data_IF_363101010901
#
_entry.id   IF_363101010901
#
_cell.length_a   1.000
_cell.length_b   1.000
_cell.length_c   1.000
_cell.angle_alpha   90.00
_cell.angle_beta   90.00
_cell.angle_gamma   90.00
#
_symmetry.space_group_name_H-M   'P 1'
#
loop_
_entity.id
_entity.type
_entity.pdbx_description
1 polymer ?
#
# COMPACT_ATOMS: atom_id res chain seq x y z
N UNK A 1 22.99 9.77 -20.74
CA UNK A 1 22.78 9.95 -19.61
C UNK A 1 21.71 9.23 -19.06
N UNK A 2 21.71 8.56 -18.11
CA UNK A 2 20.47 6.86 -18.57
C UNK A 2 19.42 8.22 -17.22
N UNK A 3 18.07 7.70 -18.02
CA UNK A 3 16.76 8.23 -17.60
C UNK A 3 16.69 7.50 -16.41
N UNK A 4 16.55 8.25 -15.20
CA UNK A 4 15.93 7.59 -13.70
C UNK A 4 14.97 7.72 -13.98
N UNK A 5 13.55 6.34 -13.44
CA UNK A 5 12.71 6.18 -13.86
C UNK A 5 11.74 7.15 -12.37
N UNK A 6 10.99 7.60 -12.75
CA UNK A 6 9.85 7.94 -11.80
C UNK A 6 9.34 6.42 -10.87
N UNK A 7 8.59 7.42 -9.72
CA UNK A 7 7.07 6.04 -9.00
C UNK A 7 6.37 5.68 -9.93
N UNK A 8 5.71 6.31 -10.54
CA UNK A 8 4.55 6.30 -11.93
C UNK A 8 4.63 5.76 -12.91
N UNK A 9 5.98 5.99 -13.44
CA UNK A 9 6.55 5.36 -14.16
C UNK A 9 7.05 3.20 -13.95
N UNK A 10 7.63 3.22 -12.81
CA UNK A 10 8.05 1.95 -12.33
C UNK A 10 6.59 1.25 -12.17
N UNK A 11 5.46 1.42 -11.29
CA UNK A 11 4.30 1.30 -11.30
C UNK A 11 3.46 0.99 -12.67
N UNK A 12 3.76 1.95 -13.71
CA UNK A 12 3.18 1.37 -14.82
C UNK A 12 3.94 0.19 -15.47
N UNK A 13 5.31 -0.01 -15.28
CA UNK A 13 6.05 -1.48 -15.97
C UNK A 13 5.75 -2.12 -15.52
N UNK A 14 5.57 -2.38 -13.89
CA UNK A 14 5.09 -3.33 -13.21
C UNK A 14 3.52 -4.10 -13.40
N UNK A 15 2.58 -2.99 -13.76
CA UNK A 15 1.06 -3.36 -14.51
C UNK A 15 1.00 -3.90 -15.80
N UNK A 16 2.01 -3.13 -16.63
CA UNK A 16 2.19 -3.81 -18.16
C UNK A 16 2.82 -4.78 -18.27
N UNK A 17 3.65 -5.36 -17.16
CA UNK A 17 4.23 -6.91 -16.74
C UNK A 17 3.20 -8.09 -16.57
N UNK A 18 2.70 -7.46 -15.51
CA UNK A 18 1.59 -8.37 -14.94
C UNK A 18 0.25 -8.74 -15.84
N UNK A 19 -0.02 -7.45 -16.35
CA UNK A 19 -0.91 -7.83 -17.84
C UNK A 19 -0.81 -8.85 -18.97
N UNK A 20 0.62 -8.34 -19.14
CA UNK A 20 1.46 -9.50 -20.24
C UNK A 20 1.60 -10.72 -19.61
N UNK A 21 1.78 -10.98 -18.60
CA UNK A 21 1.95 -12.72 -17.93
C UNK A 21 0.37 -13.45 -17.87
N UNK A 22 -0.69 -12.66 -17.29
CA UNK A 22 -1.91 -12.85 -17.50
C UNK A 22 -3.16 -13.27 -18.78
N UNK A 23 -2.56 -11.99 -19.62
CA UNK A 23 -2.72 -12.58 -21.22
C UNK A 23 -2.32 -13.57 -21.96
N UNK A 24 -1.11 -14.10 -21.68
CA UNK A 24 -0.55 -15.50 -22.24
C UNK A 24 -0.02 -14.73 -23.99
N UNK A 25 -0.54 -13.54 -24.21
CA UNK A 25 0.41 -12.80 -25.23
C UNK A 25 1.35 -11.81 -24.32
N UNK A 26 2.81 -12.76 -24.24
CA UNK A 26 3.40 -11.67 -24.20
C UNK A 26 3.94 -10.87 -25.03
N UNK A 27 3.48 -9.59 -25.28
CA UNK A 27 3.49 -8.67 -26.09
C UNK A 27 4.70 -8.45 -26.67
N UNK A 28 4.96 -9.06 -28.06
CA UNK A 28 5.85 -8.20 -28.80
C UNK A 28 6.29 -6.62 -28.43
N UNK A 29 6.56 -6.73 -27.36
CA UNK A 29 6.91 -5.54 -27.00
C UNK A 29 8.23 -4.59 -27.22
N UNK A 30 7.65 -3.80 -28.64
CA UNK A 30 8.29 -2.75 -29.18
C UNK A 30 8.77 -2.10 -28.31
N UNK A 31 9.23 -2.36 -27.09
CA UNK A 31 9.49 -1.58 -25.75
C UNK A 31 11.43 -0.79 -26.38
N UNK A 32 10.91 0.31 -26.33
CA UNK A 32 11.73 1.43 -26.64
C UNK A 32 12.89 1.35 -25.34
N UNK A 33 13.62 0.76 -25.73
CA UNK A 33 15.04 0.12 -25.15
C UNK A 33 15.26 1.58 -23.84
N UNK A 34 14.87 0.89 -22.24
CA UNK A 34 14.76 1.47 -21.09
C UNK A 34 16.02 2.20 -20.94
N UNK A 35 17.16 2.14 -21.34
CA UNK A 35 18.62 3.09 -21.17
C UNK A 35 19.58 2.44 -20.03
N UNK A 36 18.21 1.59 -19.33
CA UNK A 36 18.97 0.55 -17.83
C UNK A 36 19.73 -0.67 -18.69
N UNK A 37 20.52 -1.33 -18.42
CA UNK A 37 20.84 -2.56 -19.02
C UNK A 37 20.25 -3.52 -17.96
N UNK A 38 20.18 -3.28 -16.68
CA UNK A 38 19.63 -4.37 -16.18
C UNK A 38 18.39 -4.42 -16.17
N UNK A 39 17.33 -3.53 -16.34
CA UNK A 39 15.99 -3.54 -16.70
C UNK A 39 15.64 -4.35 -17.90
N UNK A 40 16.47 -3.45 -18.68
CA UNK A 40 16.60 -4.03 -20.29
C UNK A 40 16.93 -5.46 -20.33
N UNK A 41 17.56 -6.13 -19.88
CA UNK A 41 18.13 -7.44 -19.58
C UNK A 41 17.05 -8.76 -19.06
N UNK A 42 16.65 -7.89 -17.93
CA UNK A 42 15.15 -8.71 -17.74
C UNK A 42 14.15 -9.10 -18.36
N UNK A 43 14.16 -7.69 -18.98
CA UNK A 43 13.28 -8.08 -20.65
C UNK A 43 13.47 -8.89 -21.43
N UNK A 44 14.81 -9.54 -21.84
CA UNK A 44 15.20 -9.91 -22.75
C UNK A 44 15.60 -11.92 -22.03
N UNK A 45 15.56 -12.37 -20.95
CA UNK A 45 16.01 -13.56 -20.46
C UNK A 45 14.46 -14.22 -19.89
N UNK A 46 14.83 -15.36 -20.51
CA UNK A 46 13.36 -16.32 -20.71
C UNK A 46 13.45 -17.61 -19.87
N UNK A 47 11.69 -17.70 -19.64
CA UNK A 47 11.87 -19.01 -19.24
C UNK A 47 12.10 -19.72 -17.61
N UNK A 48 10.91 -19.23 -17.00
CA UNK A 48 10.90 -20.08 -15.51
C UNK A 48 8.99 -20.05 -15.19
N UNK A 49 8.12 -20.61 -14.53
CA UNK A 49 6.94 -20.32 -14.48
C UNK A 49 6.86 -18.55 -14.49
N UNK A 50 5.10 -18.59 -15.47
CA UNK A 50 5.01 -17.54 -14.98
C UNK A 50 4.90 -16.49 -13.95
N UNK A 51 4.67 -16.62 -12.86
CA UNK A 51 4.51 -16.48 -11.77
C UNK A 51 5.96 -16.04 -11.32
N UNK A 52 6.62 -16.81 -11.15
CA UNK A 52 8.56 -16.89 -10.72
C UNK A 52 8.67 -15.90 -11.43
N UNK A 53 8.42 -15.52 -12.50
CA UNK A 53 8.83 -14.74 -13.59
C UNK A 53 9.16 -13.01 -13.20
N UNK A 54 7.44 -12.88 -12.70
CA UNK A 54 7.17 -11.64 -11.97
C UNK A 54 7.73 -11.25 -11.01
N UNK A 55 7.71 -12.48 -10.17
CA UNK A 55 7.87 -12.20 -9.06
C UNK A 55 9.72 -11.82 -9.02
N UNK A 56 10.25 -11.98 -10.06
CA UNK A 56 12.17 -12.01 -10.44
C UNK A 56 11.90 -10.17 -10.59
N UNK A 57 11.11 -10.02 -11.61
CA UNK A 57 10.61 -8.96 -12.19
C UNK A 57 10.41 -7.90 -11.29
N UNK A 58 9.66 -7.91 -10.12
CA UNK A 58 9.48 -7.68 -9.05
C UNK A 58 10.22 -6.94 -8.10
N UNK A 59 11.26 -7.79 -8.21
CA UNK A 59 12.60 -8.08 -7.23
C UNK A 59 13.27 -7.13 -7.79
N UNK A 60 13.73 -7.08 -8.72
CA UNK A 60 14.47 -6.36 -10.19
C UNK A 60 13.87 -4.95 -10.02
N UNK A 61 12.82 -4.37 -9.46
CA UNK A 61 12.18 -3.27 -9.74
C UNK A 61 12.71 -2.58 -8.18
N UNK A 62 12.06 -3.19 -7.25
CA UNK A 62 12.86 -2.75 -5.60
C UNK A 62 14.30 -3.02 -5.77
N UNK A 63 15.31 -3.63 -6.32
CA UNK A 63 16.64 -3.46 -6.31
C UNK A 63 16.79 -1.79 -6.92
N UNK A 64 16.40 -1.60 -8.08
CA UNK A 64 16.18 -0.62 -9.07
C UNK A 64 15.79 0.52 -7.87
N UNK A 65 14.56 0.53 -7.25
CA UNK A 65 14.07 1.44 -6.19
C UNK A 65 15.53 1.80 -5.25
N UNK A 66 16.31 0.68 -4.91
CA UNK A 66 17.12 1.14 -3.81
C UNK A 66 18.17 1.97 -4.20
N UNK A 67 18.67 1.30 -5.39
CA UNK A 67 20.01 1.80 -6.41
C UNK A 67 19.66 3.57 -6.28
N UNK A 68 18.36 3.86 -7.20
CA UNK A 68 18.82 5.17 -7.72
C UNK A 68 17.57 5.67 -6.54
N UNK A 69 17.09 5.79 -5.74
CA UNK A 69 16.58 6.08 -4.55
C UNK A 69 15.43 6.54 -5.06
N UNK A 70 15.16 6.06 -5.28
CA UNK A 70 12.81 5.81 -6.19
C UNK A 70 12.03 5.83 -5.28
N UNK A 71 11.68 7.02 -4.33
CA UNK A 71 10.52 6.66 -3.85
C UNK A 71 9.15 5.57 -4.22
N UNK A 72 8.90 5.16 -3.09
CA UNK A 72 7.99 3.75 -3.44
C UNK A 72 6.63 4.74 -2.56
N UNK A 73 6.20 5.95 -2.48
CA UNK A 73 5.19 6.95 -2.27
C UNK A 73 4.73 7.70 -3.20
N UNK A 74 3.18 7.37 -3.07
CA UNK A 74 2.48 8.23 -3.76
C UNK A 74 1.40 8.74 -2.86
N UNK A 75 1.18 10.30 -3.27
CA UNK A 75 0.54 11.44 -2.91
C UNK A 75 -1.30 10.61 -2.75
N UNK A 76 -2.32 10.53 -2.35
CA UNK A 76 -3.25 10.35 -2.38
C UNK A 76 -4.70 11.26 -2.05
N UNK A 77 -5.08 11.37 -2.31
CA UNK A 77 -6.56 12.36 -2.01
C UNK A 77 -8.10 11.62 -1.49
N UNK A 78 -8.07 11.73 -0.46
CA UNK A 78 -9.39 10.73 0.24
C UNK A 78 -10.40 12.21 0.91
N UNK A 79 -11.60 12.13 0.18
CA UNK A 79 -12.48 12.87 0.30
C UNK A 79 -13.57 12.12 1.17
N UNK A 80 -14.28 12.22 2.45
CA UNK A 80 -15.02 11.70 3.06
C UNK A 80 -15.71 12.67 3.91
N UNK A 81 -17.70 12.80 3.89
CA UNK A 81 -17.96 13.69 4.71
C UNK A 81 -18.18 14.78 4.45
N UNK A 82 -17.64 15.21 2.75
CA UNK A 82 -17.04 16.35 2.73
C UNK A 82 -15.71 17.21 3.32
N UNK A 83 -14.57 16.14 3.85
CA UNK A 83 -13.68 16.77 4.03
C UNK A 83 -12.58 16.02 3.13
N UNK A 84 -11.45 16.74 3.17
CA UNK A 84 -10.26 16.10 1.98
C UNK A 84 -9.21 16.38 2.89
N UNK A 85 -8.54 14.37 2.77
CA UNK A 85 -7.15 14.72 3.24
C UNK A 85 -6.20 14.52 2.50
N UNK A 86 -5.29 14.97 2.37
CA UNK A 86 -4.06 14.91 1.22
C UNK A 86 -3.07 14.15 1.90
N UNK A 87 -2.25 12.59 1.79
CA UNK A 87 -1.75 12.11 2.34
C UNK A 87 -0.98 10.96 1.34
N UNK A 88 0.54 11.07 2.41
CA UNK A 88 1.48 9.88 0.95
C UNK A 88 1.15 8.69 1.69
N UNK A 89 0.75 7.67 0.77
CA UNK A 89 0.75 5.93 1.01
C UNK A 89 1.89 5.41 0.22
N UNK A 90 2.78 4.37 0.48
CA UNK A 90 3.29 3.19 0.16
C UNK A 90 2.53 2.47 -1.28
N UNK A 91 2.77 2.56 -2.39
CA UNK A 91 2.24 1.52 -3.42
C UNK A 91 2.18 0.40 -3.25
N UNK A 92 0.96 -0.05 -3.30
CA UNK A 92 0.84 -2.37 -3.90
C UNK A 92 1.95 -2.55 -4.70
N UNK A 93 2.71 -1.85 -5.60
CA UNK A 93 3.37 -2.78 -6.49
C UNK A 93 5.39 -2.29 -5.88
N UNK A 94 5.18 -1.04 -5.24
CA UNK A 94 6.50 -1.13 -4.82
C UNK A 94 7.14 -0.98 -3.34
N UNK A 95 8.50 -0.74 -2.91
CA UNK A 95 9.03 -0.88 -2.00
C UNK A 95 9.08 0.86 -1.45
N UNK A 96 9.07 0.80 0.32
CA UNK A 96 9.24 1.39 1.05
C UNK A 96 10.41 1.91 1.50
N UNK A 97 11.35 3.13 0.84
CA UNK A 97 12.66 3.61 1.38
C UNK A 97 12.88 4.38 2.59
N UNK A 98 14.12 4.35 3.11
CA UNK A 98 14.57 4.81 4.59
C UNK A 98 13.67 6.39 4.57
N UNK A 99 13.85 7.32 3.42
CA UNK A 99 13.11 7.95 3.41
C UNK A 99 11.88 8.58 3.25
N UNK A 100 10.99 7.44 2.70
CA UNK A 100 9.57 7.36 2.48
C UNK A 100 9.34 7.13 3.90
N UNK A 101 9.86 5.92 4.86
CA UNK A 101 9.49 5.79 6.14
C UNK A 101 9.26 6.94 7.59
N UNK A 102 10.51 7.68 7.25
CA UNK A 102 10.09 9.00 7.99
C UNK A 102 8.80 10.02 7.41
N UNK A 103 8.55 10.03 5.82
CA UNK A 103 7.19 10.66 5.23
C UNK A 103 6.42 10.07 5.92
N UNK A 104 5.97 8.98 5.96
CA UNK A 104 4.71 8.00 6.64
C UNK A 104 4.85 8.19 7.91
N UNK A 105 5.43 8.37 8.81
CA UNK A 105 5.54 8.53 9.68
C UNK A 105 5.35 9.45 10.53
N UNK A 106 6.11 10.98 9.96
CA UNK A 106 5.67 12.66 10.23
C UNK A 106 4.06 12.54 9.57
N UNK A 107 3.37 11.97 8.96
CA UNK A 107 2.22 11.99 8.28
C UNK A 107 0.62 11.67 9.30
N UNK A 108 1.45 10.79 9.93
CA UNK A 108 0.64 9.57 10.75
C UNK A 108 -0.38 10.75 12.03
N UNK A 109 -0.17 11.63 12.49
CA UNK A 109 -0.75 12.06 13.47
C UNK A 109 -1.94 13.01 12.47
N UNK A 110 -1.69 13.52 11.10
CA UNK A 110 -2.70 14.01 10.41
C UNK A 110 -3.57 13.33 10.37
N UNK A 111 -2.90 11.83 9.66
CA UNK A 111 -4.24 10.65 9.13
C UNK A 111 -5.06 10.63 10.18
N UNK A 112 -4.42 10.03 11.52
CA UNK A 112 -5.33 9.92 12.98
C UNK A 112 -6.05 11.39 13.13
N UNK A 113 -5.91 12.26 12.93
CA UNK A 113 -6.95 13.54 13.39
C UNK A 113 -7.89 13.63 12.64
N UNK A 114 -7.55 12.97 10.91
CA UNK A 114 -9.04 13.02 9.89
C UNK A 114 -9.35 11.95 10.45
N UNK A 115 -9.39 10.23 10.39
CA UNK A 115 -9.58 9.57 11.12
C UNK A 115 -10.89 9.86 11.86
N UNK A 116 -10.28 10.48 13.26
CA UNK A 116 -11.24 10.68 14.24
C UNK A 116 -12.40 11.16 13.81
N UNK A 117 -11.98 12.42 12.95
CA UNK A 117 -12.92 13.16 12.67
C UNK A 117 -14.07 12.91 11.61
N UNK A 118 -13.60 12.28 10.79
CA UNK A 118 -14.78 11.51 10.00
C UNK A 118 -15.67 10.31 10.25
N UNK A 119 -15.06 10.00 11.57
CA UNK A 119 -15.64 8.17 11.75
C UNK A 119 -16.27 8.43 13.44
N UNK A 120 -16.62 10.44 13.97
CA UNK A 120 -17.26 10.56 15.23
C UNK A 120 -18.42 9.93 15.42
N UNK A 121 -18.89 8.72 15.74
CA UNK A 121 -20.07 7.88 15.77
C UNK A 121 -20.75 7.29 14.98
N UNK A 122 -19.26 6.60 14.39
CA UNK A 122 -19.32 5.34 13.82
C UNK A 122 -19.06 4.09 14.84
N UNK A 123 -19.54 2.94 14.54
CA UNK A 123 -19.16 1.78 15.07
C UNK A 123 -18.07 1.04 14.72
N UNK A 124 -16.45 0.71 15.74
CA UNK A 124 -15.51 0.49 15.53
C UNK A 124 -15.09 -0.76 15.47
N UNK A 125 -14.48 -1.48 14.88
CA UNK A 125 -14.38 -2.91 15.06
C UNK A 125 -12.88 -2.87 14.70
N UNK A 126 -12.13 -4.12 15.58
CA UNK A 126 -10.71 -4.83 15.71
C UNK A 126 -10.91 -5.55 14.54
N UNK A 127 -9.60 -5.68 13.43
CA UNK A 127 -9.85 -6.90 12.12
C UNK A 127 -8.74 -8.10 13.11
N UNK A 128 -8.96 -9.39 13.27
CA UNK A 128 -8.05 -10.19 13.59
C UNK A 128 -8.11 -11.62 12.77
N UNK A 129 -7.06 -12.50 12.90
CA UNK A 129 -7.16 -13.81 12.44
C UNK A 129 -7.31 -13.36 10.78
N UNK A 130 -6.71 -12.78 10.03
CA UNK A 130 -6.23 -12.57 8.93
C UNK A 130 -7.74 -11.71 8.09
N UNK A 131 -7.78 -10.91 8.79
CA UNK A 131 -9.10 -10.00 8.62
C UNK A 131 -10.19 -10.87 8.65
N UNK A 132 -10.44 -12.27 8.89
CA UNK A 132 -11.73 -13.01 8.47
C UNK A 132 -12.64 -12.54 9.56
N UNK A 133 -12.51 -11.91 10.78
CA UNK A 133 -12.96 -12.06 11.79
C UNK A 133 -13.14 -10.49 12.58
N UNK A 134 -13.72 -9.61 13.32
CA UNK A 134 -14.08 -8.55 13.62
C UNK A 134 -14.41 -8.03 14.92
N UNK A 135 -13.62 -7.98 15.89
CA UNK A 135 -14.38 -7.45 17.50
C UNK A 135 -15.11 -6.02 17.41
N UNK A 136 -15.67 -5.63 18.07
CA UNK A 136 -16.01 -4.29 18.05
C UNK A 136 -15.30 -3.97 19.46
N UNK A 137 -15.05 -2.48 19.09
CA UNK A 137 -13.92 -1.99 19.58
C UNK A 137 -14.54 -0.52 20.21
N UNK A 138 -13.79 -0.05 21.54
CA UNK A 138 -14.09 1.35 21.46
C UNK A 138 -12.75 2.37 21.08
N UNK A 139 -13.17 3.46 21.01
CA UNK A 139 -11.83 4.36 20.63
C UNK A 139 -10.98 4.47 21.35
N UNK A 140 -11.10 4.57 22.73
CA UNK A 140 -9.71 4.34 23.92
C UNK A 140 -8.59 3.38 23.28
N UNK A 141 -9.68 1.90 22.52
CA UNK A 141 -8.58 1.06 22.08
C UNK A 141 -7.72 1.01 20.74
N UNK A 142 -8.50 2.13 20.03
CA UNK A 142 -7.82 2.74 18.79
C UNK A 142 -6.80 3.52 19.38
N UNK A 143 -6.92 4.05 20.19
CA UNK A 143 -5.90 5.40 20.66
C UNK A 143 -4.95 4.49 21.35
N UNK A 144 -4.85 3.38 22.15
CA UNK A 144 -3.41 2.57 22.64
C UNK A 144 -2.85 1.80 21.47
N UNK A 145 -3.41 1.79 20.63
CA UNK A 145 -3.14 0.61 19.29
C UNK A 145 -2.41 2.24 18.74
N UNK A 146 -2.56 3.20 17.94
CA UNK A 146 -2.14 4.16 17.72
C UNK A 146 -0.84 4.80 18.38
N UNK A 147 -0.70 4.67 20.09
CA UNK A 147 0.71 4.33 20.74
C UNK A 147 1.86 3.99 19.96
N UNK A 148 1.25 2.46 19.94
CA UNK A 148 2.38 1.77 20.11
C UNK A 148 3.02 1.17 18.41
N UNK A 149 2.34 2.41 17.37
CA UNK A 149 2.57 1.99 15.85
C UNK A 149 3.47 3.09 15.51
N UNK A 150 3.77 3.09 14.17
CA UNK A 150 4.86 4.03 14.13
C UNK A 150 4.27 4.38 12.76
N UNK A 151 3.06 4.00 11.80
CA UNK A 151 2.48 4.63 10.64
C UNK A 151 1.60 4.42 10.84
N UNK A 152 0.05 5.23 9.63
CA UNK A 152 -1.01 4.86 9.42
C UNK A 152 -1.08 5.22 8.08
N UNK A 153 -2.22 4.06 7.19
CA UNK A 153 -2.90 4.33 6.06
C UNK A 153 -4.26 4.02 6.21
N UNK A 154 -4.88 4.73 5.37
CA UNK A 154 -6.44 4.88 5.16
C UNK A 154 -7.16 4.30 4.02
N UNK A 155 -8.58 3.49 4.14
CA UNK A 155 -8.84 3.17 2.90
C UNK A 155 -10.48 3.57 3.02
N UNK A 156 -11.28 3.57 2.01
CA UNK A 156 -12.15 3.25 2.32
C UNK A 156 -13.29 2.63 1.39
N UNK A 157 -14.31 2.28 1.99
CA UNK A 157 -15.54 1.90 0.88
C UNK A 157 -16.88 2.36 0.85
N UNK A 158 -16.97 2.91 -0.05
CA UNK A 158 -18.68 4.22 -0.01
C UNK A 158 -19.55 3.55 -0.85
N UNK A 159 -20.43 3.61 -0.33
CA UNK A 159 -22.08 3.73 -1.73
C UNK A 159 -23.01 4.38 -0.75
N UNK A 160 -23.70 4.03 -1.40
CA UNK A 160 -25.14 5.42 -1.71
C UNK A 160 -25.92 4.91 -0.30
N UNK A 161 -25.35 4.02 0.70
CA UNK A 161 -26.25 3.69 1.97
C UNK A 161 -25.33 3.21 3.21
N UNK A 162 -23.39 3.14 2.76
CA UNK A 162 -22.69 2.30 3.28
C UNK A 162 -21.44 3.21 3.46
N UNK A 163 -20.83 3.55 4.39
CA UNK A 163 -19.36 3.76 4.77
C UNK A 163 -18.94 2.93 5.48
N UNK A 164 -17.92 2.67 5.42
CA UNK A 164 -16.64 2.19 5.81
C UNK A 164 -15.44 2.64 5.48
N UNK A 165 -14.65 3.12 6.66
CA UNK A 165 -13.46 3.77 6.58
C UNK A 165 -12.59 2.49 7.33
N UNK A 166 -11.24 2.55 7.09
CA UNK A 166 -10.85 1.35 7.53
C UNK A 166 -9.07 1.81 7.21
N UNK A 167 -8.83 1.92 8.96
CA UNK A 167 -7.25 2.22 9.59
C UNK A 167 -6.66 1.51 9.92
N UNK A 168 -5.29 1.61 8.89
CA UNK A 168 -4.52 0.44 9.32
C UNK A 168 -3.12 1.07 10.29
N UNK A 169 -2.69 0.70 10.99
CA UNK A 169 -1.89 1.14 12.11
C UNK A 169 -0.70 0.24 11.85
N UNK A 170 0.48 0.61 11.57
CA UNK A 170 1.49 -0.71 11.48
C UNK A 170 2.92 0.05 11.98
N UNK A 171 3.98 -1.02 12.19
CA UNK A 171 5.10 -0.75 12.55
C UNK A 171 5.93 -1.55 11.53
N UNK A 172 7.44 -0.85 11.31
CA UNK A 172 8.36 -0.98 10.38
C UNK A 172 7.88 -1.46 9.02
N UNK A 173 8.52 -2.27 8.18
CA UNK A 173 8.07 -1.89 6.56
C UNK A 173 6.73 -2.28 6.12
N UNK A 174 5.91 -1.20 5.52
CA UNK A 174 4.79 -1.50 4.77
C UNK A 174 4.35 -2.57 4.26
N UNK A 175 5.51 -2.98 3.40
CA UNK A 175 5.52 -4.04 2.46
C UNK A 175 4.85 -5.47 2.57
N UNK A 176 5.74 -5.24 4.33
CA UNK A 176 5.84 -6.99 4.67
C UNK A 176 4.62 -6.75 5.79
N UNK A 177 4.16 -5.41 6.30
CA UNK A 177 3.10 -5.15 7.07
C UNK A 177 1.93 -5.75 6.46
N UNK A 178 1.55 -5.75 5.43
CA UNK A 178 0.05 -5.86 4.73
C UNK A 178 0.51 -7.19 4.53
N UNK A 179 1.10 -7.92 4.59
CA UNK A 179 0.93 -9.68 4.61
C UNK A 179 1.17 -10.26 6.02
N UNK A 180 1.40 -9.68 6.93
CA UNK A 180 1.69 -9.96 8.11
C UNK A 180 2.98 -10.85 8.31
N UNK A 181 4.03 -11.16 7.00
CA UNK A 181 4.67 -12.05 6.50
C UNK A 181 6.45 -11.48 7.45
N UNK A 182 6.73 -9.87 8.19
CA UNK A 182 7.20 -9.75 8.78
C UNK A 182 7.84 -9.27 10.06
N UNK A 183 6.31 -10.34 10.60
CA UNK A 183 6.82 -10.61 12.34
C UNK A 183 7.54 -11.01 13.20
N UNK A 184 8.10 -10.46 14.09
CA UNK A 184 7.84 -9.41 14.87
C UNK A 184 8.12 -8.13 14.13
N UNK A 185 8.94 -7.83 13.48
CA UNK A 185 9.79 -6.56 13.17
C UNK A 185 8.51 -5.95 12.48
N UNK A 186 7.62 -6.17 11.45
CA UNK A 186 6.87 -5.75 10.36
C UNK A 186 5.43 -6.46 10.83
N UNK A 187 4.49 -5.25 11.09
CA UNK A 187 3.43 -5.31 11.40
C UNK A 187 2.43 -4.51 11.13
N UNK A 188 0.68 -4.82 10.93
CA UNK A 188 -0.12 -3.84 11.20
C UNK A 188 -0.90 -4.20 11.90
N UNK A 189 -1.86 -3.76 12.54
CA UNK A 189 -3.51 -3.63 13.14
C UNK A 189 -4.17 -2.99 12.02
N UNK A 190 -5.76 -3.41 12.14
CA UNK A 190 -6.63 -2.97 10.71
C UNK A 190 -7.66 -2.65 12.01
N UNK A 191 -8.25 -1.09 11.50
CA UNK A 191 -9.43 -1.17 12.45
C UNK A 191 -10.00 -0.72 11.17
N UNK A 192 -11.54 -1.12 11.61
CA UNK A 192 -12.73 -0.61 10.49
C UNK A 192 -13.98 0.27 11.33
N UNK A 193 -14.44 1.48 10.50
CA UNK A 193 -15.09 1.93 11.11
C UNK A 193 -16.07 2.26 10.31
N UNK A 194 -17.58 1.43 10.57
CA UNK A 194 -18.67 1.49 9.80
C UNK A 194 -19.96 2.11 10.18
N UNK A 195 -21.01 2.70 9.26
CA UNK A 195 -21.96 3.49 10.22
C UNK A 195 -22.77 2.82 10.95
N UNK A 196 -23.41 3.15 11.99
CA UNK A 196 -24.16 2.74 13.46
C UNK A 196 -25.19 1.32 12.91
N UNK A 197 -24.81 0.65 13.90
CA UNK A 197 -25.33 -0.96 13.36
C UNK A 197 -25.10 -1.67 11.83
N UNK A 198 -24.41 -1.22 11.45
CA UNK A 198 -23.27 -2.12 10.32
C UNK A 198 -22.40 -2.93 10.87
N UNK A 199 -21.92 -3.68 9.41
CA UNK A 199 -20.76 -4.54 10.15
C UNK A 199 -19.87 -4.14 9.15
N UNK A 200 -18.62 -4.48 9.73
CA UNK A 200 -17.36 -4.30 7.80
C UNK A 200 -17.54 -5.66 7.54
N UNK A 201 -16.99 -4.98 6.14
CA UNK A 201 -17.30 -6.15 4.71
C UNK A 201 -15.53 -5.99 4.22
N UNK A 202 -14.59 -5.71 4.27
CA UNK A 202 -12.88 -5.18 4.03
C UNK A 202 -12.40 -6.06 4.78
#
# INVERSE_FOLDING_TARGET
>A
MSKVYTSEELIQILADERQACLTGKRLKLEVTVSGNPVIDQFIKTDGLQKFTAYQDFKAAIHDYQQENQVSGIVWREMTVKGKTLHYPEVDTELIALSTDLEIIQASKNTILEFWYEVTAGMDLYLSFNNNKQHQKILQPDVERIAQTTEWASLWKWENSNFLEMILQLGWGQPEEARYKRGRPQSGSEQIHAVNPGNHPIG
#
